data_IF_986183878512
#
_entry.id   IF_986183878512
#
_cell.length_a   1.000
_cell.length_b   1.000
_cell.length_c   1.000
_cell.angle_alpha   90.00
_cell.angle_beta   90.00
_cell.angle_gamma   90.00
#
_symmetry.space_group_name_H-M   'P 1'
#
loop_
_entity.id
_entity.type
_entity.pdbx_description
1 polymer ?
#
# COMPACT_ATOMS: atom_id res chain seq x y z
N UNK A 1 -1.44 28.83 -14.56
CA UNK A 1 -1.64 27.65 -15.08
C UNK A 1 -2.25 26.74 -14.88
N UNK A 2 -3.16 25.88 -15.10
CA UNK A 2 -3.18 24.55 -14.62
C UNK A 2 -2.33 23.47 -16.11
N UNK A 3 -1.43 23.43 -15.80
CA UNK A 3 -0.24 22.28 -16.80
C UNK A 3 -1.97 21.35 -16.80
N UNK A 4 -1.89 21.10 -18.16
CA UNK A 4 -2.67 19.80 -18.63
C UNK A 4 -1.70 18.69 -19.10
N UNK A 5 -2.21 17.23 -19.07
CA UNK A 5 -1.39 15.69 -19.50
C UNK A 5 -1.02 16.27 -20.76
N UNK A 6 -1.61 16.74 -21.67
CA UNK A 6 -1.43 16.78 -23.07
C UNK A 6 -0.79 17.67 -23.08
N UNK A 7 -0.02 18.78 -23.16
CA UNK A 7 0.73 19.69 -23.00
C UNK A 7 2.18 19.06 -22.58
N UNK A 8 2.18 17.92 -22.08
CA UNK A 8 3.56 17.38 -21.69
C UNK A 8 4.48 16.93 -22.72
N UNK A 9 5.95 17.00 -22.68
CA UNK A 9 6.66 16.16 -23.48
C UNK A 9 6.63 14.85 -22.89
N UNK A 10 6.98 14.17 -24.13
CA UNK A 10 6.74 12.51 -23.58
C UNK A 10 7.86 12.10 -22.45
N UNK A 11 8.97 12.92 -22.33
CA UNK A 11 10.18 12.45 -21.28
C UNK A 11 9.28 12.85 -19.93
N UNK A 12 8.68 13.99 -19.57
CA UNK A 12 8.14 14.37 -18.79
C UNK A 12 6.44 13.26 -18.12
N UNK A 13 5.60 13.22 -19.12
CA UNK A 13 5.29 12.18 -18.99
C UNK A 13 5.33 10.93 -18.35
N UNK A 14 6.45 10.32 -19.15
CA UNK A 14 7.28 9.26 -18.16
C UNK A 14 8.00 9.27 -17.15
N UNK A 15 8.26 10.51 -16.83
CA UNK A 15 8.60 10.98 -15.41
C UNK A 15 7.25 10.97 -14.24
N UNK A 16 6.39 11.60 -14.75
CA UNK A 16 5.22 11.46 -13.97
C UNK A 16 4.81 10.25 -13.85
N UNK A 17 4.51 9.18 -14.66
CA UNK A 17 4.28 8.15 -14.74
C UNK A 17 5.02 6.88 -14.03
N UNK A 18 6.37 7.69 -13.85
CA UNK A 18 7.68 6.66 -13.55
C UNK A 18 6.96 7.01 -11.44
N UNK A 19 7.43 8.60 -11.12
CA UNK A 19 7.15 8.54 -9.96
C UNK A 19 5.63 8.02 -9.14
N UNK A 20 4.65 7.99 -10.05
CA UNK A 20 3.19 8.04 -9.70
C UNK A 20 3.44 6.19 -9.57
N UNK A 21 3.91 5.33 -10.21
CA UNK A 21 4.23 3.82 -10.03
C UNK A 21 5.18 3.82 -8.81
N UNK A 22 6.48 4.29 -8.71
CA UNK A 22 6.93 3.87 -7.57
C UNK A 22 6.43 4.74 -6.39
N UNK A 23 5.81 5.85 -6.00
CA UNK A 23 5.18 5.79 -5.43
C UNK A 23 4.24 4.71 -4.23
N UNK A 24 3.33 4.74 -5.89
CA UNK A 24 2.70 3.20 -5.15
C UNK A 24 3.36 1.89 -5.13
N UNK A 25 4.43 1.62 -5.39
CA UNK A 25 5.08 0.29 -5.07
C UNK A 25 5.59 0.59 -3.75
N UNK A 26 6.00 1.58 -3.46
CA UNK A 26 6.60 1.70 -1.93
C UNK A 26 5.68 1.73 -1.03
N UNK A 27 4.20 2.34 -1.24
CA UNK A 27 3.13 1.94 -0.23
C UNK A 27 2.57 0.68 -0.35
N UNK A 28 2.62 -0.08 -1.67
CA UNK A 28 2.39 -1.50 -1.56
C UNK A 28 3.49 -2.52 -0.75
N UNK A 29 4.83 -1.64 -0.89
CA UNK A 29 5.49 -2.69 0.33
C UNK A 29 5.41 -2.52 1.72
N UNK A 30 5.21 -1.30 1.75
CA UNK A 30 5.06 -1.10 3.10
C UNK A 30 3.84 -2.06 3.96
N UNK A 31 2.51 -1.69 3.16
CA UNK A 31 1.77 -2.53 3.22
C UNK A 31 1.73 -4.20 3.48
N UNK A 32 2.82 -4.79 2.81
CA UNK A 32 2.78 -6.23 2.75
C UNK A 32 4.20 -6.37 3.95
N UNK A 33 4.72 -5.63 4.23
CA UNK A 33 5.44 -5.41 5.59
C UNK A 33 4.99 -5.39 6.91
N UNK A 34 3.89 -4.97 6.83
CA UNK A 34 3.01 -4.53 7.89
C UNK A 34 2.14 -5.57 7.95
N UNK A 35 1.76 -6.05 7.28
CA UNK A 35 0.62 -7.37 6.99
C UNK A 35 1.44 -9.06 7.53
N UNK A 36 2.36 -8.80 7.08
CA UNK A 36 3.21 -10.01 7.10
C UNK A 36 4.08 -9.91 8.59
N UNK A 37 4.11 -9.16 9.37
CA UNK A 37 5.14 -8.83 10.82
C UNK A 37 4.17 -10.01 11.64
N UNK A 38 5.53 -10.20 12.00
CA UNK A 38 4.30 -11.58 13.79
C UNK A 38 3.63 -11.22 14.64
N UNK A 39 3.87 -9.63 14.80
CA UNK A 39 2.60 -9.33 15.95
C UNK A 39 1.40 -8.94 15.33
N UNK A 40 1.09 -8.32 13.93
CA UNK A 40 0.05 -8.38 13.01
C UNK A 40 -0.27 -9.82 12.69
N UNK A 41 0.32 -10.94 12.30
CA UNK A 41 -0.41 -12.25 12.69
C UNK A 41 -0.59 -13.06 13.81
N UNK A 42 -0.06 -12.36 14.63
CA UNK A 42 -0.35 -12.75 16.08
C UNK A 42 -1.99 -12.43 16.31
N UNK A 43 -1.82 -10.97 16.46
CA UNK A 43 -3.26 -10.38 16.83
C UNK A 43 -4.20 -10.99 16.08
N UNK A 44 -4.78 -11.70 14.81
CA UNK A 44 -5.27 -12.22 14.45
C UNK A 44 -5.64 -13.55 14.56
N UNK A 45 -4.89 -14.00 15.23
CA UNK A 45 -4.58 -15.65 15.81
C UNK A 45 -5.45 -15.69 17.05
N UNK A 46 -5.00 -14.65 18.03
CA UNK A 46 -5.55 -14.10 19.14
C UNK A 46 -6.89 -13.69 19.10
N UNK A 47 -7.24 -12.69 18.14
CA UNK A 47 -8.75 -12.50 17.86
C UNK A 47 -9.60 -13.13 17.23
N UNK A 48 -9.19 -14.59 16.64
CA UNK A 48 -9.72 -15.80 16.14
C UNK A 48 -9.85 -16.59 17.07
N UNK A 49 -8.85 -17.14 18.25
CA UNK A 49 -9.25 -17.82 19.64
C UNK A 49 -9.71 -17.22 20.56
N UNK A 50 -10.35 -15.98 20.49
CA UNK A 50 -11.42 -15.30 21.56
C UNK A 50 -12.57 -15.25 21.15
N UNK A 51 -12.85 -14.80 19.46
CA UNK A 51 -13.67 -15.76 19.48
C UNK A 51 -14.69 -17.41 19.28
N UNK A 52 -13.76 -18.09 18.76
CA UNK A 52 -14.20 -19.38 18.94
C UNK A 52 -14.08 -20.32 20.30
N UNK A 53 -13.54 -18.97 21.42
CA UNK A 53 -14.07 -19.56 23.24
C UNK A 53 -14.93 -18.60 23.52
N UNK A 54 -15.72 -18.00 23.02
CA UNK A 54 -17.25 -16.91 23.10
C UNK A 54 -16.06 -15.79 24.23
N UNK A 55 -15.06 -15.34 24.10
CA UNK A 55 -14.64 -13.94 24.56
C UNK A 55 -15.09 -13.06 24.03
N UNK A 56 -15.76 -13.17 22.84
CA UNK A 56 -16.38 -11.78 22.16
C UNK A 56 -18.10 -12.37 21.83
#
# INVERSE_FOLDING_TARGET
>A
MKTKVKDLAVSELQALISDTVKAAMEELVEDVCALSGEEYVRSIEEARRDYTDGRM
#
